data_IF_441434537960
#
_entry.id   IF_441434537960
#
_cell.length_a   1.000
_cell.length_b   1.000
_cell.length_c   1.000
_cell.angle_alpha   90.00
_cell.angle_beta   90.00
_cell.angle_gamma   90.00
#
_symmetry.space_group_name_H-M   'P 1'
#
loop_
_entity.id
_entity.type
_entity.pdbx_description
1 polymer ?
#
# COMPACT_ATOMS: atom_id res chain seq x y z
N UNK A 1 2.44 -14.47 1.06
CA UNK A 1 2.81 -13.13 0.16
C UNK A 1 3.75 -14.03 -1.02
N UNK A 2 3.70 -13.73 -2.04
CA UNK A 2 4.31 -14.21 -3.13
C UNK A 2 5.12 -13.14 -3.90
N UNK A 3 6.49 -13.11 -3.65
CA UNK A 3 7.91 -11.91 -4.33
C UNK A 3 8.71 -12.92 -4.66
N UNK A 4 8.91 -12.67 -6.05
CA UNK A 4 7.75 -11.79 -6.89
C UNK A 4 7.45 -12.59 -8.27
N UNK A 5 5.98 -12.21 -9.00
CA UNK A 5 5.70 -12.96 -10.10
C UNK A 5 7.21 -13.34 -11.12
N UNK A 6 7.63 -12.14 -11.68
CA UNK A 6 8.97 -12.10 -11.84
C UNK A 6 9.81 -13.15 -12.09
N UNK A 7 10.37 -14.05 -10.56
CA UNK A 7 10.72 -14.58 -10.30
C UNK A 7 10.28 -16.21 -10.31
N UNK A 8 9.01 -15.83 -10.88
CA UNK A 8 8.53 -17.23 -11.42
C UNK A 8 9.01 -18.27 -11.78
N UNK A 9 10.25 -18.94 -12.28
CA UNK A 9 10.62 -19.29 -13.85
C UNK A 9 10.18 -20.70 -13.61
N UNK A 10 9.60 -21.21 -14.82
CA UNK A 10 9.38 -22.63 -14.87
C UNK A 10 10.43 -23.08 -15.25
N UNK A 11 10.45 -24.56 -14.60
CA UNK A 11 11.15 -25.38 -14.72
C UNK A 11 11.93 -25.69 -16.04
N UNK A 12 11.60 -25.93 -16.86
CA UNK A 12 11.76 -26.21 -18.52
C UNK A 12 12.80 -24.90 -18.76
N UNK A 13 12.50 -23.94 -18.14
CA UNK A 13 13.88 -22.55 -18.48
C UNK A 13 14.82 -22.71 -17.64
N UNK A 14 14.89 -23.04 -16.19
CA UNK A 14 15.57 -23.38 -15.48
C UNK A 14 16.56 -24.42 -16.33
N UNK A 15 16.44 -25.76 -16.37
CA UNK A 15 16.95 -26.18 -17.06
C UNK A 15 17.56 -26.24 -18.27
N UNK A 16 16.82 -25.44 -18.89
CA UNK A 16 17.11 -25.09 -20.42
C UNK A 16 18.88 -24.36 -20.68
N UNK A 17 18.99 -23.52 -21.56
CA UNK A 17 20.50 -23.08 -22.16
C UNK A 17 19.89 -21.59 -22.54
N UNK A 18 20.90 -20.83 -21.79
CA UNK A 18 20.55 -19.27 -22.10
C UNK A 18 20.58 -19.28 -23.70
N UNK A 19 19.10 -18.49 -24.00
CA UNK A 19 19.03 -18.07 -25.38
C UNK A 19 18.33 -19.45 -26.02
N UNK A 20 17.77 -20.19 -25.36
CA UNK A 20 16.67 -21.26 -25.06
C UNK A 20 15.06 -20.01 -25.45
N UNK A 21 14.46 -20.55 -26.56
CA UNK A 21 13.26 -19.66 -27.23
C UNK A 21 12.10 -20.55 -26.21
N UNK A 22 11.84 -20.06 -25.06
CA UNK A 22 10.60 -20.14 -23.99
C UNK A 22 9.08 -19.58 -24.16
N UNK A 23 8.65 -19.17 -25.56
CA UNK A 23 7.37 -17.91 -25.69
C UNK A 23 6.31 -18.30 -24.61
N UNK A 24 6.29 -17.75 -24.09
CA UNK A 24 5.02 -17.90 -23.12
C UNK A 24 4.91 -18.88 -21.91
N UNK A 25 5.67 -19.69 -21.41
CA UNK A 25 5.42 -20.52 -20.86
C UNK A 25 5.18 -20.25 -19.60
N UNK A 26 6.06 -19.03 -18.95
CA UNK A 26 5.58 -18.16 -17.77
C UNK A 26 4.12 -18.47 -17.95
N UNK A 27 3.41 -17.30 -18.76
CA UNK A 27 1.91 -17.02 -18.94
C UNK A 27 0.91 -18.16 -18.86
N UNK A 28 1.33 -19.30 -19.39
CA UNK A 28 0.70 -20.51 -19.33
C UNK A 28 0.54 -21.13 -18.05
N UNK A 29 1.86 -21.06 -17.09
CA UNK A 29 1.76 -21.81 -15.71
C UNK A 29 0.79 -20.77 -15.33
N UNK A 30 1.34 -19.42 -15.16
CA UNK A 30 0.66 -18.93 -14.11
C UNK A 30 -0.90 -19.04 -14.09
N UNK A 31 -1.75 -18.79 -15.64
CA UNK A 31 -3.37 -18.99 -15.83
C UNK A 31 -3.69 -20.81 -15.50
N UNK A 32 -2.47 -21.70 -15.18
CA UNK A 32 -3.17 -23.20 -14.82
C UNK A 32 -3.48 -22.73 -13.22
N UNK A 33 -1.98 -22.54 -12.51
CA UNK A 33 -1.92 -21.97 -11.04
C UNK A 33 -2.98 -20.98 -10.88
N UNK A 34 -3.14 -20.28 -11.31
CA UNK A 34 -4.35 -19.42 -10.26
C UNK A 34 -5.62 -19.95 -10.75
N UNK A 35 -6.42 -20.74 -11.85
CA UNK A 35 -7.18 -21.51 -12.20
C UNK A 35 -6.87 -22.51 -10.66
N UNK A 36 -6.54 -23.24 -10.67
CA UNK A 36 -6.40 -24.03 -8.98
C UNK A 36 -6.35 -23.39 -8.13
N UNK A 37 -5.77 -22.49 -7.75
CA UNK A 37 -5.81 -21.64 -6.85
C UNK A 37 -6.74 -20.73 -6.07
N UNK A 38 -7.39 -20.31 -7.25
CA UNK A 38 -8.51 -19.60 -7.17
C UNK A 38 -9.55 -20.46 -6.33
N UNK A 39 -10.02 -21.73 -5.94
CA UNK A 39 -11.34 -22.48 -5.58
C UNK A 39 -10.54 -22.79 -4.48
N UNK A 40 -9.43 -23.25 -4.05
CA UNK A 40 -8.36 -23.56 -2.52
C UNK A 40 -8.32 -22.14 -1.59
N UNK A 41 -7.84 -20.95 -2.22
CA UNK A 41 -8.07 -19.81 -1.87
C UNK A 41 -9.37 -19.38 -1.17
N UNK A 42 -10.62 -19.23 -2.06
CA UNK A 42 -11.69 -19.35 -1.31
C UNK A 42 -12.39 -20.16 -0.24
N UNK A 43 -12.14 -20.96 -0.39
CA UNK A 43 -12.60 -22.42 0.76
C UNK A 43 -11.28 -22.24 1.77
N UNK A 44 -10.02 -21.62 1.93
CA UNK A 44 -9.01 -21.63 3.08
C UNK A 44 -9.50 -20.14 3.65
N UNK A 45 -10.61 -19.42 3.02
CA UNK A 45 -10.33 -17.88 3.37
C UNK A 45 -9.21 -17.47 3.66
N UNK A 46 -8.26 -17.72 2.57
CA UNK A 46 -6.92 -17.11 3.07
C UNK A 46 -6.66 -15.78 1.79
N UNK A 47 -5.84 -14.44 2.36
CA UNK A 47 -5.70 -13.68 1.07
C UNK A 47 -4.38 -13.83 0.88
N UNK A 48 -4.17 -14.01 -0.78
CA UNK A 48 -2.83 -14.02 -1.62
C UNK A 48 -2.65 -13.02 -2.51
N UNK A 49 -1.74 -12.51 -2.14
CA UNK A 49 -0.52 -11.05 -2.40
C UNK A 49 0.55 -11.42 -3.39
N UNK A 50 0.28 -11.21 -4.65
CA UNK A 50 1.56 -11.12 -5.24
C UNK A 50 2.36 -10.01 -6.10
N UNK A 51 3.78 -9.88 -5.89
CA UNK A 51 4.21 -8.39 -5.87
C UNK A 51 4.84 -9.14 -7.83
N UNK A 52 4.27 -7.57 -8.16
CA UNK A 52 5.12 -7.98 -9.44
C UNK A 52 5.52 -6.63 -9.79
N UNK A 53 6.76 -6.66 -10.74
CA UNK A 53 7.54 -6.14 -11.45
C UNK A 53 6.85 -4.79 -12.77
N UNK A 54 6.95 -3.44 -12.87
CA UNK A 54 6.91 -3.16 -14.01
C UNK A 54 7.95 -2.99 -14.81
N UNK A 55 7.56 -4.11 -15.97
CA UNK A 55 8.65 -3.43 -17.40
C UNK A 55 8.03 -2.79 -18.97
N UNK A 56 9.48 -2.82 -19.30
CA UNK A 56 8.40 -1.77 -21.14
C UNK A 56 8.44 -2.79 -22.02
N UNK A 57 7.47 -2.51 -22.77
CA UNK A 57 7.38 -3.46 -24.02
C UNK A 57 7.97 -2.60 -25.19
N UNK A 58 8.98 -3.10 -25.84
CA UNK A 58 9.80 -2.57 -26.44
C UNK A 58 8.38 -2.42 -28.22
N UNK A 59 8.59 -1.48 -28.96
CA UNK A 59 7.87 -1.05 -30.05
C UNK A 59 6.15 -0.85 -30.02
N UNK A 60 6.17 -0.08 -28.67
CA UNK A 60 4.48 -0.07 -28.45
C UNK A 60 4.91 1.79 -28.79
N UNK A 61 4.10 2.03 -29.97
CA UNK A 61 4.01 3.30 -30.54
C UNK A 61 2.95 4.15 -29.85
N UNK A 62 1.73 3.71 -29.60
CA UNK A 62 0.47 4.26 -29.34
C UNK A 62 0.12 3.57 -27.37
N UNK A 63 -0.14 4.51 -26.53
CA UNK A 63 -0.73 3.83 -25.17
C UNK A 63 0.35 3.38 -24.41
N UNK A 64 0.20 3.24 -23.08
CA UNK A 64 0.87 3.07 -22.15
C UNK A 64 1.96 1.68 -22.52
N UNK A 65 3.37 2.09 -22.75
CA UNK A 65 3.90 0.89 -22.63
C UNK A 65 4.38 0.03 -21.29
N UNK A 66 3.92 0.30 -20.37
CA UNK A 66 4.03 -0.61 -19.29
C UNK A 66 3.22 -1.99 -19.14
N UNK A 67 3.86 -3.24 -19.23
CA UNK A 67 3.62 -4.30 -18.77
C UNK A 67 4.10 -4.68 -17.59
N UNK A 68 3.78 -6.24 -17.44
CA UNK A 68 3.88 -7.01 -16.07
C UNK A 68 4.26 -8.33 -16.65
N UNK A 69 5.57 -9.11 -16.07
CA UNK A 69 5.75 -10.62 -16.20
C UNK A 69 3.87 -11.57 -15.29
N UNK A 70 4.62 -12.76 -15.99
CA UNK A 70 3.44 -13.37 -16.14
C UNK A 70 1.95 -13.47 -16.82
N UNK A 71 1.73 -12.60 -17.72
CA UNK A 71 1.06 -12.82 -18.74
C UNK A 71 -0.10 -11.78 -18.45
N UNK A 72 -1.57 -12.42 -18.70
CA UNK A 72 -3.11 -11.68 -18.26
C UNK A 72 -3.55 -12.61 -17.11
N UNK A 73 -3.08 -13.30 -16.77
CA UNK A 73 -4.23 -14.08 -16.27
C UNK A 73 -3.95 -13.63 -14.74
N UNK A 74 -3.21 -12.95 -13.96
CA UNK A 74 -3.17 -12.08 -12.75
C UNK A 74 -4.17 -11.15 -13.09
N UNK A 75 -3.86 -10.49 -13.93
CA UNK A 75 -4.88 -9.29 -14.20
C UNK A 75 -6.55 -9.81 -14.32
N UNK A 76 -7.00 -10.29 -14.45
CA UNK A 76 -8.27 -11.03 -14.26
C UNK A 76 -8.16 -11.80 -12.95
N UNK A 77 -7.47 -12.59 -12.86
CA UNK A 77 -7.82 -13.46 -11.68
C UNK A 77 -7.89 -12.46 -9.73
N UNK A 78 -6.87 -11.75 -10.00
CA UNK A 78 -6.78 -10.69 -9.12
C UNK A 78 -8.41 -9.94 -8.86
N UNK A 79 -8.34 -9.72 -7.15
CA UNK A 79 -9.77 -9.24 -6.76
C UNK A 79 -9.59 -7.81 -6.81
N UNK A 80 -8.04 -7.76 -6.13
CA UNK A 80 -7.66 -5.75 -6.02
C UNK A 80 -6.70 -6.19 -6.80
N UNK A 81 -6.03 -4.76 -7.76
CA UNK A 81 -4.69 -4.92 -7.77
C UNK A 81 -4.13 -3.15 -7.45
N UNK A 82 -3.09 -3.02 -6.88
CA UNK A 82 -2.53 -1.68 -6.47
C UNK A 82 -1.42 -1.20 -7.12
N UNK A 83 -1.34 -0.34 -8.12
CA UNK A 83 -0.23 0.24 -8.79
C UNK A 83 0.50 1.07 -7.64
N UNK A 84 1.70 0.93 -7.56
CA UNK A 84 2.75 1.55 -6.07
C UNK A 84 3.29 2.47 -6.82
N UNK A 85 3.63 3.78 -6.62
CA UNK A 85 4.75 4.37 -7.20
C UNK A 85 5.21 5.13 -6.09
N UNK A 86 6.92 5.39 -5.86
CA UNK A 86 7.52 6.60 -5.32
C UNK A 86 6.68 7.48 -6.09
N UNK A 87 6.89 8.81 -4.96
CA UNK A 87 6.68 10.32 -5.54
C UNK A 87 7.87 11.00 -5.00
N UNK A 88 8.13 11.76 -3.91
CA UNK A 88 9.24 12.35 -3.54
C UNK A 88 10.14 11.57 -2.07
N UNK A 89 11.13 12.10 -2.33
CA UNK A 89 12.17 11.35 -1.00
C UNK A 89 11.64 12.48 -0.34
N UNK A 90 11.59 12.30 1.31
CA UNK A 90 11.27 12.56 2.30
C UNK A 90 12.84 13.10 2.46
N UNK A 91 13.24 14.40 3.33
CA UNK A 91 14.59 14.97 3.68
C UNK A 91 14.98 15.44 4.81
N UNK A 92 15.30 15.25 6.18
CA UNK A 92 15.67 15.91 7.13
C UNK A 92 17.11 16.19 7.50
N UNK A 93 17.62 17.27 7.70
CA UNK A 93 19.13 17.69 7.80
C UNK A 93 19.55 17.34 6.77
N UNK A 94 19.65 17.19 5.71
CA UNK A 94 20.32 16.77 4.30
C UNK A 94 20.18 15.39 4.01
N UNK A 95 19.77 14.63 4.75
CA UNK A 95 19.76 13.24 4.53
C UNK A 95 18.20 12.56 4.16
N UNK A 96 18.07 11.77 3.25
CA UNK A 96 16.55 11.08 2.70
C UNK A 96 16.40 10.02 3.90
N UNK A 97 15.06 10.59 4.47
CA UNK A 97 15.01 9.72 5.60
C UNK A 97 13.44 8.75 5.29
N UNK A 98 13.11 8.60 4.07
CA UNK A 98 11.70 8.01 3.56
C UNK A 98 11.48 8.53 2.49
N UNK A 99 10.18 8.14 1.98
CA UNK A 99 9.81 8.25 0.88
C UNK A 99 7.95 8.55 0.49
N UNK A 100 7.50 9.51 -0.01
CA UNK A 100 6.60 10.26 -0.07
C UNK A 100 5.55 8.90 -1.58
N UNK A 101 5.06 7.81 -0.85
CA UNK A 101 4.54 6.88 -1.55
C UNK A 101 3.01 7.19 -2.52
N UNK A 102 2.74 7.07 -3.65
CA UNK A 102 1.15 7.22 -4.03
C UNK A 102 0.39 5.59 -4.19
N UNK A 103 -0.42 5.03 -3.77
CA UNK A 103 -1.17 3.88 -4.51
C UNK A 103 -1.96 4.57 -4.63
N UNK A 104 -2.42 4.07 -6.32
CA UNK A 104 -3.51 3.92 -7.32
C UNK A 104 -4.28 2.69 -6.95
N UNK A 105 -6.16 2.27 -6.21
CA UNK A 105 -6.20 1.26 -7.19
C UNK A 105 -6.81 0.54 -8.44
N UNK A 106 -5.79 0.26 -9.67
CA UNK A 106 -6.22 0.04 -10.43
C UNK A 106 -7.60 -1.33 -11.03
N UNK A 107 -8.06 -1.81 -10.19
CA UNK A 107 -8.78 -2.64 -10.52
C UNK A 107 -9.46 -2.79 -8.85
N UNK A 108 -10.52 -3.25 -8.63
CA UNK A 108 -11.41 -3.73 -7.13
C UNK A 108 -12.89 -4.25 -7.67
N UNK A 109 -13.16 -5.39 -7.38
CA UNK A 109 -14.03 -5.99 -7.06
C UNK A 109 -14.95 -6.26 -6.24
N UNK A 110 -14.80 -5.34 -5.01
CA UNK A 110 -15.74 -5.57 -3.44
C UNK A 110 -15.96 -4.04 -3.11
N UNK A 111 -15.13 -3.02 -3.93
CA UNK A 111 -15.47 -1.73 -3.79
C UNK A 111 -15.29 -1.20 -5.02
N UNK A 112 -16.02 0.65 -5.01
CA UNK A 112 -15.41 1.44 -6.22
C UNK A 112 -13.99 1.13 -6.35
N UNK A 113 -13.31 1.19 -7.72
CA UNK A 113 -12.03 1.15 -8.23
C UNK A 113 -11.48 2.79 -8.42
N UNK A 114 -10.41 2.89 -8.50
CA UNK A 114 -9.54 3.97 -9.01
C UNK A 114 -9.57 5.57 -7.87
N UNK A 115 -9.94 5.05 -6.95
CA UNK A 115 -9.53 5.42 -5.75
C UNK A 115 -7.96 5.54 -5.60
N UNK A 116 -6.93 6.86 -5.18
CA UNK A 116 -5.68 6.73 -4.95
C UNK A 116 -5.62 7.57 -3.39
N UNK A 117 -4.67 7.09 -2.92
CA UNK A 117 -3.78 7.19 -1.54
C UNK A 117 -2.38 7.32 -1.33
N UNK A 118 -2.15 8.58 -0.64
CA UNK A 118 -0.76 9.41 -0.07
C UNK A 118 -0.36 9.08 1.10
N UNK A 119 0.81 8.26 1.09
CA UNK A 119 1.51 8.23 2.62
C UNK A 119 3.14 8.01 2.73
N UNK A 120 3.47 7.96 3.39
CA UNK A 120 5.10 8.29 3.96
C UNK A 120 5.21 6.97 3.92
N UNK A 121 6.27 6.87 3.50
CA UNK A 121 7.33 5.53 4.16
C UNK A 121 8.45 5.69 4.66
N UNK A 122 8.82 5.44 5.86
CA UNK A 122 9.67 6.09 6.73
C UNK A 122 10.57 4.75 6.92
N UNK A 123 12.01 4.87 6.55
CA UNK A 123 13.26 4.15 6.29
C UNK A 123 13.21 3.69 7.84
N UNK A 124 13.53 4.49 8.70
CA UNK A 124 14.02 4.59 9.87
C UNK A 124 13.00 3.90 11.36
N UNK A 125 11.64 4.29 10.66
CA UNK A 125 10.49 4.01 11.92
C UNK A 125 9.40 3.01 11.51
N UNK A 126 10.21 1.98 10.90
CA UNK A 126 9.63 0.74 10.53
C UNK A 126 8.32 0.60 9.66
N UNK A 127 8.43 1.42 8.28
CA UNK A 127 7.43 1.39 7.29
C UNK A 127 6.54 3.05 7.48
N UNK A 128 5.30 2.11 7.11
CA UNK A 128 3.90 2.95 7.11
C UNK A 128 4.27 4.26 7.94
N UNK A 129 3.96 5.19 8.18
CA UNK A 129 3.73 6.31 8.93
C UNK A 129 2.40 6.35 9.04
N UNK A 130 1.73 5.84 10.11
CA UNK A 130 0.27 5.70 10.59
C UNK A 130 -0.10 7.22 11.41
N UNK A 131 0.76 7.75 12.14
CA UNK A 131 0.44 8.82 12.15
C UNK A 131 0.45 9.79 11.79
N UNK A 132 1.29 9.82 10.37
CA UNK A 132 1.38 10.84 9.91
C UNK A 132 -0.21 10.72 8.68
N UNK A 133 -0.44 9.30 8.48
CA UNK A 133 -1.93 9.44 7.95
C UNK A 133 -3.05 10.00 8.48
N UNK A 134 -3.13 9.82 9.96
CA UNK A 134 -3.61 9.61 10.77
C UNK A 134 -4.20 11.53 11.03
N UNK A 135 -3.03 12.29 10.96
CA UNK A 135 -2.84 13.35 10.98
C UNK A 135 -3.15 14.25 9.82
N UNK A 136 -2.89 13.59 8.62
CA UNK A 136 -3.23 14.34 7.62
C UNK A 136 -4.69 14.31 6.85
N UNK A 137 -5.19 12.75 7.16
CA UNK A 137 -6.77 12.63 7.04
C UNK A 137 -7.65 13.36 7.98
N UNK A 138 -7.07 13.44 9.10
CA UNK A 138 -7.50 14.29 10.75
C UNK A 138 -7.83 15.78 10.15
N UNK A 139 -7.05 16.58 9.33
CA UNK A 139 -7.06 17.65 8.78
C UNK A 139 -7.57 18.48 7.25
N UNK A 140 -7.56 17.15 6.89
CA UNK A 140 -8.32 16.76 4.99
C UNK A 140 -10.15 17.12 5.97
N UNK A 141 -10.19 16.32 6.53
CA UNK A 141 -11.78 16.05 7.61
C UNK A 141 -12.15 17.41 8.54
N UNK A 142 -11.20 18.11 8.70
CA UNK A 142 -11.67 19.51 9.60
C UNK A 142 -11.56 18.65 10.86
N UNK A 143 -11.23 17.68 11.43
CA UNK A 143 -11.07 16.87 12.76
C UNK A 143 -10.22 17.55 13.56
N UNK A 144 -9.07 17.52 13.32
CA UNK A 144 -7.65 18.49 13.44
C UNK A 144 -7.85 19.75 12.96
N UNK A 145 -7.58 20.81 14.37
CA UNK A 145 -7.58 22.30 13.25
C UNK A 145 -6.67 22.20 13.04
N UNK A 146 -5.62 23.13 11.82
CA UNK A 146 -4.93 23.89 11.28
C UNK A 146 -4.73 25.25 10.87
N UNK A 147 -3.93 25.46 12.09
CA UNK A 147 -4.34 27.23 12.01
C UNK A 147 -2.82 27.81 12.26
N UNK A 148 -2.36 27.89 10.60
CA UNK A 148 -1.18 28.27 10.24
C UNK A 148 -0.02 27.17 10.16
N UNK A 149 0.48 27.11 11.08
CA UNK A 149 1.86 26.37 11.47
C UNK A 149 1.37 25.35 12.36
N UNK A 150 0.47 25.73 13.25
CA UNK A 150 -0.03 25.06 14.87
C UNK A 150 -1.18 23.93 14.15
N UNK A 151 -1.05 22.85 14.71
CA UNK A 151 -2.18 21.77 14.87
C UNK A 151 -2.75 21.14 16.20
N UNK A 152 -3.79 21.32 16.21
CA UNK A 152 -4.76 21.08 17.52
C UNK A 152 -5.98 20.38 17.08
N UNK A 153 -6.05 19.90 18.41
CA UNK A 153 -7.39 18.99 18.05
C UNK A 153 -8.15 19.34 19.73
N UNK A 154 -9.22 19.12 19.52
CA UNK A 154 -10.19 19.60 20.65
C UNK A 154 -9.37 21.05 21.15
N UNK A 155 -9.01 21.00 22.65
CA UNK A 155 -8.41 22.36 23.34
C UNK A 155 -6.58 22.03 23.31
N UNK A 156 -6.31 21.14 22.51
CA UNK A 156 -5.24 20.59 23.18
C UNK A 156 -4.12 21.07 21.75
N UNK A 157 -2.93 21.60 22.00
CA UNK A 157 -1.85 21.66 20.89
C UNK A 157 -1.65 20.44 20.68
N UNK A 158 -1.47 19.78 19.71
CA UNK A 158 -0.62 19.14 19.17
C UNK A 158 1.00 19.18 18.57
N UNK A 159 1.14 20.47 17.80
CA UNK A 159 2.23 20.72 18.20
C UNK A 159 2.35 22.12 16.94
N UNK A 160 3.83 22.26 16.42
CA UNK A 160 4.15 23.35 15.87
C UNK A 160 4.70 22.61 14.33
N UNK A 161 4.27 22.60 13.35
CA UNK A 161 4.45 21.82 11.98
C UNK A 161 4.11 20.48 12.35
N UNK A 162 4.46 19.64 10.84
CA UNK A 162 3.98 18.10 10.93
C UNK A 162 4.56 17.28 11.60
N UNK A 163 6.17 17.53 11.84
CA UNK A 163 6.71 16.82 12.44
C UNK A 163 6.96 16.22 13.80
N UNK A 164 6.80 17.73 14.66
CA UNK A 164 5.90 17.57 15.66
C UNK A 164 5.22 17.33 16.28
N UNK A 165 3.47 17.44 15.54
CA UNK A 165 2.30 16.67 15.36
C UNK A 165 2.28 15.34 15.65
N UNK A 166 3.08 15.15 14.42
CA UNK A 166 3.40 13.50 14.05
C UNK A 166 3.81 12.74 15.43
N UNK A 167 5.04 13.23 15.75
CA UNK A 167 5.76 12.90 17.24
C UNK A 167 5.03 12.99 18.26
N UNK A 168 3.80 14.10 18.45
CA UNK A 168 2.85 13.86 20.00
C UNK A 168 2.38 13.02 19.52
N UNK A 169 1.70 12.40 18.42
CA UNK A 169 1.00 11.41 18.10
C UNK A 169 1.24 10.58 18.50
N UNK A 170 2.21 9.89 18.29
CA UNK A 170 3.54 9.01 18.41
C UNK A 170 3.31 8.21 20.06
N UNK A 171 3.58 9.50 20.76
CA UNK A 171 3.46 9.65 22.14
C UNK A 171 2.86 9.45 23.01
N UNK A 172 1.30 9.90 22.24
CA UNK A 172 -0.07 9.99 22.97
C UNK A 172 -0.92 9.28 21.79
N UNK A 173 -0.63 7.61 22.35
CA UNK A 173 -1.38 6.46 21.39
C UNK A 173 -2.73 6.90 21.77
N UNK A 174 -3.57 7.24 22.95
CA UNK A 174 -4.51 7.22 23.39
C UNK A 174 -5.89 8.54 22.34
N UNK A 175 -4.72 9.52 22.29
CA UNK A 175 -5.16 10.88 21.27
C UNK A 175 -5.26 10.47 19.46
N UNK A 176 -4.32 9.24 19.26
CA UNK A 176 -4.37 9.12 17.89
C UNK A 176 -5.57 8.30 17.65
N UNK A 177 -5.36 7.59 18.58
CA UNK A 177 -6.48 5.96 18.68
C UNK A 177 -7.89 6.95 18.46
N UNK A 178 -8.17 7.78 19.09
CA UNK A 178 -9.34 9.29 18.80
C UNK A 178 -9.84 9.55 17.63
N UNK A 179 -8.86 10.12 17.46
CA UNK A 179 -8.78 10.91 15.84
C UNK A 179 -8.55 9.80 14.62
N UNK A 180 -8.09 8.44 15.04
CA UNK A 180 -8.08 7.32 13.94
C UNK A 180 -10.03 7.48 13.76
N UNK A 181 -10.44 6.70 14.87
CA UNK A 181 -11.94 6.40 14.98
C UNK A 181 -12.82 7.69 15.02
N UNK A 182 -12.45 8.59 14.57
CA UNK A 182 -13.21 9.98 13.94
C UNK A 182 -13.31 9.78 12.22
N UNK A 183 -12.03 9.71 12.18
CA UNK A 183 -11.95 9.40 10.61
C UNK A 183 -12.28 8.51 10.25
N UNK A 184 -12.30 7.05 10.78
CA UNK A 184 -12.80 5.48 10.08
C UNK A 184 -14.43 5.81 10.34
N UNK A 185 -14.95 6.21 11.26
CA UNK A 185 -16.36 7.10 11.68
C UNK A 185 -17.05 7.62 10.38
N UNK A 186 -16.36 8.92 9.69
CA UNK A 186 -16.51 9.44 8.77
C UNK A 186 -16.82 8.49 7.56
N UNK A 187 -15.80 7.84 7.29
CA UNK A 187 -15.80 6.66 5.87
C UNK A 187 -16.74 5.53 6.28
N UNK A 188 -17.18 5.26 7.39
CA UNK A 188 -18.23 4.56 7.80
C UNK A 188 -17.67 3.26 7.46
N UNK A 189 -16.16 3.26 8.46
CA UNK A 189 -15.06 2.03 8.84
C UNK A 189 -15.37 1.96 9.89
N UNK A 190 -15.76 0.43 10.76
CA UNK A 190 -15.54 0.01 11.93
C UNK A 190 -14.51 0.75 12.60
N UNK A 191 -14.96 1.27 14.40
CA UNK A 191 -13.78 1.82 14.81
C UNK A 191 -12.66 0.83 15.42
N UNK A 192 -11.69 0.93 15.42
CA UNK A 192 -10.56 -0.04 15.98
C UNK A 192 -11.26 -0.15 17.46
N UNK A 193 -11.29 -1.03 18.36
CA UNK A 193 -11.33 -1.64 19.50
C UNK A 193 -9.70 -1.12 20.11
N UNK A 194 -10.34 -0.06 20.91
CA UNK A 194 -9.82 1.00 22.10
C UNK A 194 -9.55 -0.23 22.82
N UNK A 195 -8.00 -0.90 23.16
CA UNK A 195 -7.16 -1.09 23.98
C UNK A 195 -7.37 -0.52 25.20
N UNK A 196 -7.93 -1.26 26.13
CA UNK A 196 -7.88 -0.05 27.20
C UNK A 196 -6.15 -0.15 28.23
N UNK A 197 -6.03 0.77 28.57
CA UNK A 197 -4.66 1.06 28.62
C UNK A 197 -4.10 -0.37 30.16
N UNK A 198 -3.00 -0.96 29.66
CA UNK A 198 -2.65 -2.16 30.87
C UNK A 198 -2.74 -1.76 32.05
N UNK A 199 -3.28 -2.20 32.74
CA UNK A 199 -3.83 -2.22 34.26
C UNK A 199 -2.75 -2.44 35.47
N UNK A 200 -2.27 -1.33 35.30
CA UNK A 200 -0.67 -1.32 36.35
C UNK A 200 -1.30 -2.43 37.34
N UNK A 201 -0.57 -3.49 37.56
CA UNK A 201 -0.49 -4.67 38.77
C UNK A 201 0.78 -4.55 39.51
#
# INVERSE_FOLDING_TARGET
VVDSVAALVPRAEIEGEMGDSHVGLQARLMSQALRKLSGAIKQSNTAVLFTNQIREKVGVMYGSPETQPGGRALKFYASVRLDIRRMEGIKQGGDTIGNRVRVRVTKNKVAPPFRECEFDIMFYENGISKTGEILDLGVDLEIVEKRGAFYRYHDGLLGQGRENAKQYLNENASVADEVENAVRVHYGLPPMKVQPPPQET
#
